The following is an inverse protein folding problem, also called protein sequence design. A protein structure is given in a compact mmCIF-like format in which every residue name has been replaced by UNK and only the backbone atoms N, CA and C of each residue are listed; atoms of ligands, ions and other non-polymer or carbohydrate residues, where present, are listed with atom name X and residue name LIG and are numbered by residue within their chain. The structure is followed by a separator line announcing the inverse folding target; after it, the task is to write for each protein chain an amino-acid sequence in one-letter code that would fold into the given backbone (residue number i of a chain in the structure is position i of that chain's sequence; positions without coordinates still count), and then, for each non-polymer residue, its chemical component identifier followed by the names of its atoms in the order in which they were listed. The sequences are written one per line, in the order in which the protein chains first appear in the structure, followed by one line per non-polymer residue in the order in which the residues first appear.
data_IF_178456008685
#
_entry.id   IF_178456008685
#
_cell.length_a   1.000
_cell.length_b   1.000
_cell.length_c   1.000
_cell.angle_alpha   90.00
_cell.angle_beta   90.00
_cell.angle_gamma   90.00
#
_symmetry.space_group_name_H-M   'P 1'
#
loop_
_entity.id
_entity.type
_entity.pdbx_description
1 polymer ?
#
# COMPACT_ATOMS: atom_id res chain seq x y z
N UNK A 1 20.59 47.78 0.76
CA UNK A 1 19.18 47.95 1.10
C UNK A 1 18.56 47.89 -0.58
N UNK A 2 19.56 48.93 -1.55
CA UNK A 2 19.12 48.97 -3.08
C UNK A 2 19.16 48.07 -3.54
N UNK A 3 19.90 46.82 -3.66
CA UNK A 3 19.74 45.82 -4.69
C UNK A 3 18.31 45.00 -4.32
N UNK A 4 17.83 45.15 -2.94
CA UNK A 4 16.33 44.49 -2.75
C UNK A 4 15.22 45.45 -3.39
N UNK A 5 15.95 46.53 -3.08
CA UNK A 5 14.21 47.67 -3.85
C UNK A 5 14.63 47.33 -5.41
N UNK A 6 15.86 47.40 -6.38
CA UNK A 6 16.03 47.03 -7.64
C UNK A 6 15.11 45.42 -8.06
N UNK A 7 15.57 44.87 -6.89
CA UNK A 7 14.58 43.26 -7.18
C UNK A 7 13.22 43.18 -7.34
N UNK A 8 12.81 43.88 -6.14
CA UNK A 8 11.55 44.34 -5.67
C UNK A 8 10.63 44.95 -7.05
N UNK A 9 11.34 45.80 -7.98
CA UNK A 9 11.12 46.58 -8.78
C UNK A 9 11.08 45.97 -10.17
N UNK A 10 11.79 45.38 -10.22
CA UNK A 10 12.19 44.68 -11.38
C UNK A 10 11.22 43.25 -11.72
N UNK A 11 10.58 42.43 -10.07
CA UNK A 11 9.08 41.75 -9.86
C UNK A 11 8.39 42.16 -10.15
N UNK A 12 8.01 43.81 -10.23
CA UNK A 12 7.26 44.57 -10.40
C UNK A 12 5.96 44.52 -9.03
N UNK A 13 6.50 44.55 -8.07
CA UNK A 13 5.76 44.37 -6.48
C UNK A 13 6.23 46.02 -6.61
N UNK A 14 6.78 46.64 -6.67
CA UNK A 14 6.98 48.10 -6.83
C UNK A 14 7.56 48.70 -7.69
N UNK A 15 6.94 50.40 -8.11
CA UNK A 15 7.52 50.96 -8.93
C UNK A 15 8.27 52.24 -8.15
N UNK A 16 9.10 52.92 -8.89
CA UNK A 16 10.01 54.22 -8.30
C UNK A 16 9.39 55.24 -8.93
N UNK A 17 8.90 56.38 -8.46
CA UNK A 17 8.67 57.85 -9.04
C UNK A 17 9.56 58.60 -8.56
N UNK A 18 10.57 59.31 -9.71
CA UNK A 18 11.61 60.20 -9.34
C UNK A 18 11.09 61.15 -8.21
N UNK A 19 12.11 61.70 -7.48
CA UNK A 19 11.55 62.75 -6.53
C UNK A 19 10.88 62.17 -5.29
N UNK A 20 9.97 61.00 -5.79
CA UNK A 20 9.00 60.72 -4.63
C UNK A 20 9.09 59.31 -3.74
N UNK A 21 10.08 58.25 -4.66
CA UNK A 21 10.35 57.47 -3.84
C UNK A 21 10.01 55.79 -4.42
N UNK A 22 9.67 54.71 -3.49
CA UNK A 22 9.01 54.04 -4.05
C UNK A 22 7.48 53.16 -3.52
N UNK A 23 6.79 52.77 -4.28
CA UNK A 23 5.41 53.35 -4.33
C UNK A 23 5.04 51.18 -4.33
N UNK A 24 4.12 50.88 -3.68
CA UNK A 24 3.64 49.25 -3.90
C UNK A 24 2.64 49.20 -5.30
N UNK A 25 3.18 48.37 -6.00
CA UNK A 25 2.17 47.87 -6.89
C UNK A 25 0.73 46.74 -6.50
N UNK A 26 -0.32 47.31 -6.96
CA UNK A 26 -1.50 46.51 -6.85
C UNK A 26 -1.28 45.63 -7.25
N UNK A 27 -0.74 44.24 -6.68
CA UNK A 27 -0.53 42.74 -7.56
C UNK A 27 -1.90 42.13 -7.48
N UNK A 28 -2.90 42.56 -6.83
CA UNK A 28 -4.40 42.11 -7.17
C UNK A 28 -4.74 42.69 -9.20
N UNK A 29 -4.41 43.61 -9.80
CA UNK A 29 -4.52 43.53 -11.47
C UNK A 29 -3.67 42.82 -11.82
N UNK A 30 -2.35 42.03 -11.89
CA UNK A 30 -1.55 41.56 -12.03
C UNK A 30 -2.54 39.72 -12.23
N UNK A 31 -2.64 39.23 -10.38
CA UNK A 31 -3.35 38.43 -10.57
C UNK A 31 -4.92 38.54 -10.34
N UNK A 32 -5.47 39.40 -11.34
CA UNK A 32 -6.80 38.69 -11.25
C UNK A 32 -8.00 37.81 -11.57
N UNK A 33 -7.68 36.79 -10.60
CA UNK A 33 -8.14 34.91 -10.25
C UNK A 33 -9.80 35.67 -9.97
N UNK A 34 -10.03 36.51 -9.67
CA UNK A 34 -11.96 36.88 -9.98
C UNK A 34 -12.66 36.47 -10.97
N UNK A 35 -12.14 36.69 -11.94
CA UNK A 35 -12.77 36.57 -13.27
C UNK A 35 -12.78 34.72 -13.76
N UNK A 36 -12.15 34.15 -12.95
CA UNK A 36 -11.82 32.93 -12.74
C UNK A 36 -13.29 32.38 -12.53
N UNK A 37 -13.57 32.89 -10.86
CA UNK A 37 -14.86 32.58 -10.56
C UNK A 37 -16.41 32.36 -10.92
N UNK A 38 -16.31 33.72 -12.14
CA UNK A 38 -17.63 34.11 -12.49
C UNK A 38 -17.95 33.65 -13.73
N UNK A 39 -17.02 32.73 -14.83
CA UNK A 39 -17.29 32.72 -15.65
C UNK A 39 -17.77 30.66 -15.51
N UNK A 40 -19.25 30.64 -16.01
CA UNK A 40 -19.37 29.43 -15.80
C UNK A 40 -18.77 28.87 -17.45
N UNK A 41 -17.48 28.17 -17.02
CA UNK A 41 -16.51 27.46 -17.94
C UNK A 41 -17.62 26.03 -18.27
N UNK A 42 -18.32 26.37 -19.46
CA UNK A 42 -19.02 24.81 -20.11
C UNK A 42 -18.07 23.69 -20.42
N UNK A 43 -17.75 22.97 -19.37
CA UNK A 43 -16.53 22.21 -19.53
C UNK A 43 -17.78 21.43 -21.17
N UNK A 44 -16.67 21.74 -22.26
CA UNK A 44 -17.24 20.54 -23.51
C UNK A 44 -16.52 19.33 -23.02
N UNK A 45 -17.31 18.61 -23.26
CA UNK A 45 -16.52 16.78 -22.37
C UNK A 45 -15.93 16.90 -23.36
N UNK A 46 -14.12 16.28 -23.20
CA UNK A 46 -13.25 16.10 -24.07
C UNK A 46 -14.08 14.55 -24.83
N UNK A 47 -14.12 14.55 -25.61
CA UNK A 47 -14.52 13.47 -26.62
C UNK A 47 -13.06 12.95 -27.04
N UNK A 48 -12.36 12.30 -26.74
CA UNK A 48 -11.78 10.85 -26.77
C UNK A 48 -12.40 10.18 -28.29
N UNK A 49 -12.28 10.39 -29.54
CA UNK A 49 -13.08 9.24 -29.99
C UNK A 49 -11.57 8.19 -29.66
N UNK A 50 -11.93 6.90 -29.00
CA UNK A 50 -11.73 5.69 -29.56
C UNK A 50 -12.97 4.98 -29.92
N UNK A 51 -12.50 4.63 -31.49
CA UNK A 51 -13.14 3.31 -31.63
C UNK A 51 -12.25 2.24 -31.23
N UNK A 52 -12.97 1.77 -30.03
CA UNK A 52 -13.19 0.42 -29.71
C UNK A 52 -14.24 -0.47 -29.56
N UNK A 53 -14.54 -1.34 -30.25
CA UNK A 53 -15.70 -2.47 -30.92
C UNK A 53 -16.80 -2.31 -29.28
N UNK A 54 -17.78 -2.36 -29.57
CA UNK A 54 -18.55 -2.30 -28.65
C UNK A 54 -18.94 -3.70 -27.92
N UNK A 55 -17.84 -4.54 -27.00
CA UNK A 55 -18.84 -5.76 -26.36
C UNK A 55 -19.99 -5.07 -24.91
N UNK A 56 -20.57 -5.90 -24.77
CA UNK A 56 -21.55 -5.13 -24.23
C UNK A 56 -20.89 -5.29 -22.40
N UNK A 57 -21.16 -4.62 -21.81
CA UNK A 57 -20.55 -4.36 -20.42
C UNK A 57 -21.90 -4.58 -19.41
N UNK A 58 -23.05 -5.38 -19.38
CA UNK A 58 -24.12 -5.46 -18.43
C UNK A 58 -23.10 -5.93 -16.88
N UNK A 59 -23.56 -5.13 -16.21
CA UNK A 59 -23.50 -5.45 -14.58
C UNK A 59 -22.30 -4.86 -13.80
N UNK A 60 -21.88 -3.63 -13.65
CA UNK A 60 -21.12 -2.99 -12.89
C UNK A 60 -21.40 -1.36 -12.45
N UNK A 61 -22.59 -1.20 -12.01
CA UNK A 61 -23.13 0.48 -11.69
C UNK A 61 -22.77 0.21 -9.98
N UNK A 62 -21.40 0.59 -10.04
CA UNK A 62 -21.13 1.21 -9.01
C UNK A 62 -21.19 2.51 -9.09
N UNK A 63 -22.21 3.32 -8.26
CA UNK A 63 -22.01 4.86 -8.78
C UNK A 63 -21.26 5.65 -8.44
N UNK A 64 -20.71 6.23 -9.65
CA UNK A 64 -20.07 7.25 -9.09
C UNK A 64 -20.45 8.77 -9.41
N UNK A 65 -21.21 9.41 -8.82
CA UNK A 65 -21.66 10.57 -8.76
C UNK A 65 -21.70 10.72 -7.18
N UNK A 66 -20.58 10.90 -6.71
CA UNK A 66 -20.23 11.60 -5.33
C UNK A 66 -19.49 13.03 -5.52
N UNK A 67 -20.70 13.86 -5.09
CA UNK A 67 -19.73 15.18 -4.57
C UNK A 67 -18.51 14.15 -3.50
N UNK A 68 -17.00 15.37 -3.74
CA UNK A 68 -16.58 14.91 -2.28
C UNK A 68 -16.85 15.04 -1.33
N UNK A 69 -17.09 13.28 -0.82
CA UNK A 69 -17.93 13.19 0.32
C UNK A 69 -16.71 13.89 1.38
N UNK A 70 -17.32 14.46 2.19
CA UNK A 70 -16.91 14.99 3.78
C UNK A 70 -15.79 14.16 4.07
N UNK A 71 -14.96 13.93 4.57
CA UNK A 71 -13.80 13.29 4.79
C UNK A 71 -14.65 12.76 6.46
N UNK A 72 -15.48 11.63 6.69
CA UNK A 72 -16.41 11.41 7.60
C UNK A 72 -15.27 11.02 8.50
N UNK A 73 -14.93 11.35 9.54
CA UNK A 73 -14.00 11.67 10.68
C UNK A 73 -14.85 9.95 11.74
N UNK A 74 -14.22 8.94 11.56
CA UNK A 74 -15.25 8.04 12.48
C UNK A 74 -14.69 8.59 14.03
N UNK A 75 -15.43 7.90 15.02
CA UNK A 75 -15.02 7.68 16.17
C UNK A 75 -13.54 6.49 16.07
N UNK A 76 -14.03 5.78 15.77
CA UNK A 76 -13.28 4.37 15.93
C UNK A 76 -13.18 3.71 14.29
N UNK A 77 -11.67 3.72 14.01
CA UNK A 77 -11.59 3.01 12.54
C UNK A 77 -10.66 2.20 12.86
N UNK A 78 -10.83 0.95 12.72
CA UNK A 78 -10.63 -0.45 12.77
C UNK A 78 -9.60 -0.40 10.86
N UNK A 79 -8.93 0.46 10.71
CA UNK A 79 -7.90 0.30 9.54
C UNK A 79 -6.87 -0.20 9.39
N UNK A 80 -6.64 -1.27 8.55
CA UNK A 80 -6.25 -2.13 7.97
C UNK A 80 -4.53 -1.28 7.64
N UNK A 81 -4.26 -0.08 7.35
CA UNK A 81 -3.27 0.84 6.66
C UNK A 81 -2.41 1.79 7.89
N UNK A 82 -3.41 1.87 9.02
CA UNK A 82 -3.09 3.12 9.84
C UNK A 82 -1.83 2.42 10.86
N UNK A 83 -1.20 3.29 11.44
CA UNK A 83 -0.05 3.55 12.04
C UNK A 83 -0.33 4.14 13.07
N UNK A 84 -0.09 3.83 14.48
CA UNK A 84 0.71 4.51 15.63
C UNK A 84 1.95 5.43 15.28
N UNK A 85 2.25 6.74 15.49
CA UNK A 85 2.99 7.10 15.06
C UNK A 85 3.39 7.98 16.65
N UNK A 86 2.56 7.79 17.68
CA UNK A 86 3.16 8.30 18.50
C UNK A 86 4.32 8.22 19.37
N UNK A 87 5.13 6.47 19.43
CA UNK A 87 6.25 6.76 19.53
C UNK A 87 7.20 6.51 18.16
N UNK A 88 6.71 7.26 17.34
CA UNK A 88 7.99 7.60 16.22
C UNK A 88 9.46 8.10 16.67
N UNK A 89 10.77 8.15 16.38
CA UNK A 89 11.97 8.64 16.59
C UNK A 89 11.61 10.30 16.09
N UNK A 90 10.82 10.88 16.18
CA UNK A 90 11.12 12.25 15.47
C UNK A 90 12.20 13.10 15.58
N UNK A 91 12.95 13.15 17.04
CA UNK A 91 14.26 13.80 17.14
C UNK A 91 15.04 13.25 16.57
N UNK A 92 15.01 11.95 16.34
CA UNK A 92 16.24 11.18 15.63
C UNK A 92 16.45 11.79 13.87
N UNK A 93 15.40 11.37 13.66
CA UNK A 93 15.19 11.44 11.79
C UNK A 93 14.91 13.17 11.59
N UNK A 94 14.69 14.11 12.98
CA UNK A 94 14.64 15.83 12.60
C UNK A 94 16.37 16.03 12.30
N UNK A 95 16.66 15.77 13.25
CA UNK A 95 18.46 15.79 13.99
C UNK A 95 19.16 15.42 12.60
N UNK A 96 19.02 14.21 11.91
CA UNK A 96 19.94 13.72 10.64
C UNK A 96 19.24 14.54 9.09
N UNK A 97 18.00 14.68 9.51
CA UNK A 97 17.98 15.70 8.20
C UNK A 97 18.44 16.91 8.01
N UNK A 98 18.44 17.75 9.52
CA UNK A 98 18.81 19.05 9.58
C UNK A 98 20.19 18.47 9.52
N UNK A 99 21.56 17.56 9.78
CA UNK A 99 22.86 17.67 9.28
C UNK A 99 22.95 17.54 8.01
N UNK A 100 22.41 16.46 7.05
CA UNK A 100 22.25 16.21 6.25
C UNK A 100 22.47 17.97 5.24
N UNK A 101 21.24 18.61 5.64
CA UNK A 101 20.93 19.91 4.98
C UNK A 101 22.26 20.88 4.63
N UNK A 102 22.60 20.76 6.12
CA UNK A 102 24.16 21.98 6.83
C UNK A 102 25.31 21.36 6.05
N UNK A 103 25.65 19.68 5.79
CA UNK A 103 26.60 19.18 5.96
C UNK A 103 26.90 18.85 4.12
N UNK A 104 25.83 18.47 3.59
CA UNK A 104 25.48 17.73 2.35
C UNK A 104 24.82 18.90 1.52
N UNK A 105 24.04 19.82 1.75
CA UNK A 105 23.25 20.69 1.27
C UNK A 105 22.96 20.55 -0.23
N UNK A 106 24.48 21.16 -0.85
CA UNK A 106 24.58 21.16 -2.35
C UNK A 106 24.75 20.11 -3.04
N UNK A 107 24.91 18.60 -2.51
CA UNK A 107 24.56 17.40 -2.92
C UNK A 107 23.69 16.91 -3.13
N UNK A 108 22.86 16.74 -1.67
CA UNK A 108 21.47 16.60 -1.31
C UNK A 108 20.26 17.20 -2.72
N UNK A 109 20.94 18.54 -2.77
CA UNK A 109 20.03 19.05 -4.04
C UNK A 109 20.23 19.45 -5.44
N UNK A 110 21.10 18.53 -5.64
CA UNK A 110 21.57 18.12 -7.25
C UNK A 110 20.70 16.66 -7.50
N UNK A 111 20.54 16.73 -8.91
CA UNK A 111 19.54 15.35 -9.37
C UNK A 111 20.39 14.42 -9.32
N UNK A 112 20.24 13.50 -8.44
CA UNK A 112 20.77 11.74 -8.09
C UNK A 112 20.70 10.86 -8.97
N UNK A 113 20.85 9.64 -8.71
CA UNK A 113 20.71 8.62 -9.65
C UNK A 113 19.38 8.18 -10.08
N UNK A 114 19.08 7.55 -11.56
CA UNK A 114 17.72 7.76 -12.12
C UNK A 114 16.81 6.03 -11.09
N UNK A 115 17.83 5.29 -10.37
CA UNK A 115 17.97 4.41 -10.25
C UNK A 115 17.50 3.84 -8.61
N UNK A 116 17.90 5.25 -7.67
CA UNK A 116 17.89 5.92 -5.93
C UNK A 116 19.65 6.11 -5.95
N UNK A 117 19.70 6.04 -4.89
CA UNK A 117 21.22 6.33 -4.34
C UNK A 117 21.69 5.05 -3.68
N UNK A 118 23.14 4.98 -4.22
CA UNK A 118 24.05 3.94 -4.47
C UNK A 118 24.16 3.65 -2.67
N UNK A 119 24.12 4.41 -1.71
CA UNK A 119 24.72 3.92 -0.28
C UNK A 119 23.51 3.43 0.35
N UNK A 120 21.90 4.05 0.10
CA UNK A 120 20.91 3.30 0.35
C UNK A 120 20.46 1.87 -0.38
N UNK A 121 21.15 1.60 -1.47
CA UNK A 121 21.05 0.61 -2.20
C UNK A 121 21.70 0.00 -1.18
N UNK A 122 23.32 -0.15 -0.82
CA UNK A 122 23.66 -1.03 -0.51
C UNK A 122 23.21 -1.01 1.14
N UNK A 123 22.76 -0.26 2.00
CA UNK A 123 22.43 -0.56 3.07
C UNK A 123 21.10 -1.22 2.79
N UNK A 124 19.97 -1.24 1.90
CA UNK A 124 18.65 -1.80 1.97
C UNK A 124 19.43 -3.25 1.52
N UNK A 125 20.39 -3.76 0.40
CA UNK A 125 20.66 -4.87 0.78
C UNK A 125 21.20 -5.21 1.51
N UNK A 126 22.23 -4.60 2.82
CA UNK A 126 21.87 -5.50 3.87
C UNK A 126 21.33 -5.87 5.23
N UNK A 127 20.67 -5.10 4.89
CA UNK A 127 19.46 -5.66 5.90
C UNK A 127 18.53 -6.51 5.04
N UNK A 128 18.04 -6.25 3.44
CA UNK A 128 17.14 -7.67 3.27
C UNK A 128 18.10 -9.15 3.48
N UNK A 129 19.52 -9.03 3.11
CA UNK A 129 20.18 -10.14 3.69
C UNK A 129 20.28 -10.94 5.16
N UNK A 130 20.44 -10.07 5.63
CA UNK A 130 19.86 -10.33 7.05
C UNK A 130 18.64 -10.93 7.95
N UNK A 131 17.83 -9.76 7.41
CA UNK A 131 16.17 -9.76 7.56
C UNK A 131 15.16 -10.88 7.24
N UNK A 132 15.89 -11.22 5.69
CA UNK A 132 14.77 -11.73 4.85
C UNK A 132 15.44 -13.06 3.92
N UNK A 133 16.82 -12.68 4.28
CA UNK A 133 17.95 -13.82 3.28
C UNK A 133 17.47 -13.76 1.99
N UNK A 134 17.21 -12.04 1.43
CA UNK A 134 17.58 -12.25 -0.05
C UNK A 134 18.46 -11.91 -0.23
N UNK A 135 19.13 -12.01 -1.74
CA UNK A 135 20.30 -12.18 -2.04
C UNK A 135 20.19 -11.45 -3.39
N UNK A 136 20.90 -10.32 -3.61
CA UNK A 136 20.83 -9.32 -4.78
C UNK A 136 22.29 -8.43 -4.17
N UNK A 137 22.73 -7.93 -5.11
CA UNK A 137 23.55 -6.86 -5.44
C UNK A 137 23.37 -5.41 -5.45
N UNK A 138 23.73 -4.56 -5.02
CA UNK A 138 22.81 -2.81 -5.35
C UNK A 138 22.40 -2.07 -6.37
N UNK A 139 23.20 -3.00 -7.63
CA UNK A 139 22.72 -2.91 -8.74
C UNK A 139 21.14 -3.41 -9.33
N UNK A 140 20.76 -4.64 -8.67
CA UNK A 140 19.46 -5.09 -8.63
C UNK A 140 18.51 -3.99 -7.86
N UNK A 141 18.87 -3.25 -7.50
CA UNK A 141 17.95 -2.46 -6.54
C UNK A 141 17.17 -1.62 -7.06
N UNK A 142 15.98 -1.44 -6.95
CA UNK A 142 15.51 0.19 -7.72
C UNK A 142 14.41 0.96 -6.98
N UNK A 143 14.69 1.83 -6.58
CA UNK A 143 13.98 2.82 -5.55
C UNK A 143 12.85 3.53 -6.28
N UNK A 144 11.85 3.51 -5.44
CA UNK A 144 10.74 4.42 -6.17
C UNK A 144 9.52 4.76 -5.27
N UNK A 145 9.06 5.41 -5.54
CA UNK A 145 7.78 6.22 -4.49
C UNK A 145 6.18 5.48 -4.01
N UNK A 146 6.79 4.62 -3.92
CA UNK A 146 5.53 3.46 -3.55
C UNK A 146 5.48 2.47 -4.30
N UNK A 147 4.88 1.10 -4.35
CA UNK A 147 4.82 -0.28 -5.16
C UNK A 147 4.21 0.17 -6.35
N UNK A 148 3.01 0.88 -6.35
CA UNK A 148 2.36 1.19 -6.97
C UNK A 148 3.27 2.00 -8.28
N UNK A 149 3.62 2.91 -8.11
CA UNK A 149 4.83 3.41 -9.04
C UNK A 149 5.89 2.36 -9.60
N UNK A 150 6.40 1.09 -8.73
CA UNK A 150 7.65 0.14 -9.16
C UNK A 150 7.03 -1.32 -9.47
N UNK A 151 5.39 -0.96 -10.10
CA UNK A 151 4.86 -1.84 -10.60
C UNK A 151 4.39 -1.54 -11.95
N UNK A 152 4.05 -0.10 -11.95
CA UNK A 152 4.07 0.60 -13.36
C UNK A 152 5.33 0.45 -13.88
N UNK A 153 6.26 0.88 -13.87
CA UNK A 153 7.80 0.28 -13.87
C UNK A 153 7.89 -1.11 -14.83
N UNK A 154 7.48 -1.84 -13.63
CA UNK A 154 7.64 -3.50 -14.23
C UNK A 154 7.21 -3.50 -15.12
N UNK A 155 5.60 -2.84 -15.32
CA UNK A 155 4.77 -3.56 -16.55
C UNK A 155 5.36 -2.73 -17.87
N UNK A 156 6.06 -1.31 -17.85
CA UNK A 156 6.42 -0.73 -18.75
C UNK A 156 7.89 -1.62 -19.64
N UNK A 157 8.57 -2.45 -18.23
CA UNK A 157 9.54 -3.03 -18.88
C UNK A 157 9.27 -4.55 -19.55
N UNK A 158 8.37 -4.82 -18.62
CA UNK A 158 7.61 -6.29 -19.20
C UNK A 158 6.96 -6.24 -20.42
N UNK A 159 6.47 -5.35 -20.37
CA UNK A 159 5.25 -5.08 -21.81
C UNK A 159 3.31 -5.49 -21.39
N UNK A 160 2.63 -5.46 -21.99
CA UNK A 160 1.39 -5.60 -21.90
C UNK A 160 0.66 -6.72 -22.52
N UNK A 161 1.85 -7.33 -23.06
CA UNK A 161 1.17 -8.35 -23.78
C UNK A 161 1.18 -9.74 -22.68
N UNK A 162 2.07 -9.88 -21.55
CA UNK A 162 1.67 -10.90 -20.54
C UNK A 162 0.13 -10.49 -19.86
N UNK A 163 -0.15 -11.32 -19.31
CA UNK A 163 -1.11 -12.12 -18.02
C UNK A 163 -0.50 -12.18 -16.83
N UNK A 164 -1.49 -11.20 -16.12
CA UNK A 164 -0.93 -11.57 -14.33
C UNK A 164 -1.90 -11.80 -13.91
N UNK A 165 -1.64 -12.75 -13.18
CA UNK A 165 -2.18 -13.84 -12.04
C UNK A 165 -1.81 -13.54 -11.06
N UNK A 166 -3.60 -13.18 -10.14
CA UNK A 166 -3.19 -12.81 -8.78
C UNK A 166 -4.49 -13.70 -8.10
N UNK A 167 -4.05 -13.76 -6.62
CA UNK A 167 -4.77 -14.15 -6.11
C UNK A 167 -5.90 -13.41 -5.55
N UNK A 168 -7.26 -14.33 -5.25
CA UNK A 168 -8.56 -13.55 -4.94
C UNK A 168 -9.23 -14.82 -3.68
N UNK A 169 -9.16 -13.61 -2.53
CA UNK A 169 -9.39 -12.27 -2.64
C UNK A 169 -7.70 -11.58 -2.26
N UNK A 170 -7.65 -11.01 -2.93
CA UNK A 170 -5.92 -9.90 -2.70
C UNK A 170 -5.99 -8.26 -2.55
N UNK A 171 -5.33 -7.36 -2.88
CA UNK A 171 -4.90 -6.27 -2.65
C UNK A 171 -5.26 -5.33 -3.91
N UNK A 172 -5.95 -5.13 -3.85
CA UNK A 172 -6.90 -4.53 -5.15
C UNK A 172 -6.28 -3.21 -5.18
N UNK A 173 -5.37 -2.70 -5.02
CA UNK A 173 -4.46 -1.31 -5.00
C UNK A 173 -3.66 -2.10 -6.59
N UNK A 174 -3.16 -3.37 -6.23
CA UNK A 174 -2.19 -3.64 -7.34
C UNK A 174 -3.01 -4.27 -8.22
N UNK A 175 -4.35 -4.72 -8.09
CA UNK A 175 -5.19 -5.39 -9.25
C UNK A 175 -5.25 -4.22 -10.07
N UNK A 176 -5.58 -3.15 -9.74
CA UNK A 176 -6.24 -1.85 -9.95
C UNK A 176 -5.13 -1.68 -11.41
N UNK A 177 -3.64 -1.12 -10.49
CA UNK A 177 -2.07 -1.04 -11.24
C UNK A 177 -2.31 -1.96 -12.64
N UNK A 178 -2.16 -3.31 -12.18
CA UNK A 178 -1.82 -4.01 -13.30
C UNK A 178 -3.39 -3.86 -14.49
N UNK A 179 -4.66 -4.03 -13.81
CA UNK A 179 -5.64 -3.70 -14.91
C UNK A 179 -5.79 -2.30 -16.05
N UNK A 180 -5.90 -0.98 -14.89
CA UNK A 180 -5.79 -0.35 -15.37
C UNK A 180 -4.35 0.26 -16.69
N UNK A 181 -3.28 -0.14 -16.47
CA UNK A 181 -2.21 -0.07 -17.13
C UNK A 181 -2.26 -1.76 -18.58
N UNK A 182 -3.39 -2.22 -18.95
CA UNK A 182 -3.71 -2.77 -19.98
C UNK A 182 -3.49 -4.46 -19.80
N UNK A 183 -3.16 -4.40 -18.45
CA UNK A 183 -2.62 -6.03 -18.53
C UNK A 183 -3.70 -7.02 -18.57
N UNK A 184 -4.03 -8.15 -18.80
CA UNK A 184 -5.38 -9.58 -18.43
C UNK A 184 -4.85 -9.97 -17.46
N UNK A 185 -5.71 -9.86 -15.99
CA UNK A 185 -5.73 -10.38 -14.81
C UNK A 185 -6.18 -11.75 -14.90
N UNK A 186 -6.06 -12.79 -14.31
CA UNK A 186 -6.57 -14.23 -14.12
C UNK A 186 -6.20 -14.30 -12.61
N UNK A 187 -7.84 -14.46 -12.16
CA UNK A 187 -7.93 -14.81 -11.21
C UNK A 187 -7.33 -15.96 -10.48
N UNK A 188 -6.85 -16.76 -9.41
CA UNK A 188 -6.56 -17.78 -8.86
C UNK A 188 -7.26 -18.20 -7.70
N UNK A 189 -7.67 -18.56 -7.53
CA UNK A 189 -8.36 -19.18 -6.22
C UNK A 189 -7.11 -19.73 -4.88
N UNK A 190 -7.28 -19.25 -3.80
CA UNK A 190 -6.50 -19.72 -2.69
C UNK A 190 -7.25 -21.05 -1.71
N UNK A 191 -6.21 -21.65 -1.45
CA UNK A 191 -6.44 -22.60 -0.45
C UNK A 191 -4.99 -22.19 0.82
N UNK A 192 -5.86 -23.23 2.25
CA UNK A 192 -4.73 -23.08 3.19
C UNK A 192 -2.97 -22.40 3.03
N UNK A 193 -2.66 -22.62 1.89
CA UNK A 193 -0.95 -22.59 1.57
C UNK A 193 -0.74 -21.32 0.85
N UNK A 194 -2.17 -20.93 0.33
CA UNK A 194 -2.11 -19.77 -0.82
C UNK A 194 -2.47 -19.99 -2.14
N UNK A 195 -1.57 -19.46 -3.04
CA UNK A 195 -2.06 -19.39 -4.16
C UNK A 195 -2.03 -21.15 -4.80
N UNK A 196 -3.34 -21.24 -5.40
CA UNK A 196 -3.50 -22.97 -5.97
C UNK A 196 -2.41 -22.68 -7.57
N UNK A 197 -1.58 -23.22 -7.51
CA UNK A 197 -0.77 -23.26 -8.49
C UNK A 197 -0.77 -24.26 -9.48
N UNK A 198 -1.75 -25.77 -9.51
CA UNK A 198 -2.63 -26.23 -10.46
C UNK A 198 -3.75 -25.73 -11.00
N UNK A 199 -4.06 -24.60 -10.48
CA UNK A 199 -4.67 -23.84 -11.17
C UNK A 199 -4.52 -22.44 -11.70
N UNK A 200 -3.23 -22.17 -11.59
CA UNK A 200 -2.12 -21.07 -11.94
C UNK A 200 -1.59 -21.49 -13.46
N UNK A 201 -1.53 -22.87 -13.41
CA UNK A 201 -1.38 -23.42 -14.63
C UNK A 201 -1.89 -23.77 -15.95
N UNK A 202 -3.53 -23.34 -15.32
CA UNK A 202 -4.38 -23.65 -16.46
C UNK A 202 -4.71 -22.05 -16.74
N UNK A 203 -4.09 -21.46 -17.00
CA UNK A 203 -4.28 -19.98 -16.93
C UNK A 203 -3.39 -19.56 -17.62
N UNK A 204 -3.09 -18.24 -18.85
CA UNK A 204 -2.20 -18.25 -20.02
C UNK A 204 -1.03 -16.83 -19.26
N UNK A 205 -1.22 -16.82 -17.89
CA UNK A 205 -0.76 -15.54 -17.55
C UNK A 205 1.05 -16.35 -17.66
N UNK A 206 1.79 -15.26 -17.91
CA UNK A 206 3.10 -15.44 -17.46
C UNK A 206 3.61 -14.63 -16.19
N UNK A 207 3.07 -14.26 -15.37
CA UNK A 207 3.30 -13.16 -14.33
C UNK A 207 2.56 -13.51 -13.05
N UNK A 208 2.67 -13.91 -12.06
CA UNK A 208 2.22 -14.34 -10.56
C UNK A 208 2.14 -13.52 -9.68
N UNK A 209 1.64 -13.02 -9.14
CA UNK A 209 1.70 -11.83 -8.36
C UNK A 209 1.35 -12.30 -6.96
N UNK A 210 2.23 -12.56 -6.00
CA UNK A 210 1.99 -13.01 -4.68
C UNK A 210 2.47 -12.06 -3.27
N UNK A 211 1.43 -12.80 -1.62
CA UNK A 211 2.43 -12.33 -0.76
C UNK A 211 2.66 -13.55 0.06
N UNK A 212 3.97 -13.92 -0.72
CA UNK A 212 3.93 -15.37 0.17
C UNK A 212 4.26 -15.22 1.82
N UNK A 213 4.35 -14.12 2.12
CA UNK A 213 4.93 -13.82 4.26
C UNK A 213 3.99 -14.04 4.67
N UNK A 214 2.87 -12.98 4.13
CA UNK A 214 1.63 -12.57 4.66
C UNK A 214 0.41 -12.30 3.96
N UNK A 215 -0.46 -12.99 3.19
CA UNK A 215 -1.53 -12.94 2.12
C UNK A 215 -2.09 -11.85 2.57
N UNK A 216 -2.49 -10.81 1.86
CA UNK A 216 -3.44 -9.94 2.31
C UNK A 216 -4.73 -10.09 1.12
N UNK A 217 -5.80 -10.16 1.89
CA UNK A 217 -5.78 -9.92 3.56
C UNK A 217 -5.91 -11.14 4.38
N UNK A 218 -6.51 -12.61 3.63
CA UNK A 218 -6.17 -13.72 4.91
C UNK A 218 -5.40 -13.99 5.81
N UNK A 219 -4.06 -13.48 5.87
CA UNK A 219 -2.74 -13.71 6.97
C UNK A 219 -2.45 -14.99 6.62
N UNK A 220 -2.91 -15.46 4.98
CA UNK A 220 -1.98 -16.83 4.91
C UNK A 220 -0.66 -16.75 4.68
N UNK A 221 0.61 -17.60 5.58
CA UNK A 221 1.32 -17.99 5.26
C UNK A 221 1.81 -19.12 4.30
N UNK A 222 3.05 -18.45 3.31
CA UNK A 222 2.66 -19.77 2.26
C UNK A 222 3.95 -20.29 2.78
N UNK A 223 3.65 -21.89 2.70
CA UNK A 223 4.47 -23.07 3.17
C UNK A 223 5.71 -23.14 2.07
N UNK A 224 6.94 -23.61 2.58
CA UNK A 224 7.83 -24.58 1.81
C UNK A 224 7.35 -24.76 0.29
N UNK A 225 6.73 -25.91 0.60
CA UNK A 225 6.21 -26.45 -0.61
C UNK A 225 5.68 -26.02 -1.77
N UNK A 226 5.01 -25.29 -1.25
CA UNK A 226 3.59 -24.33 -2.45
C UNK A 226 5.08 -22.87 -2.89
N UNK A 227 5.72 -22.84 -2.23
CA UNK A 227 7.05 -21.85 -2.41
C UNK A 227 7.90 -22.46 -3.97
N UNK A 228 8.28 -23.50 -3.70
CA UNK A 228 9.02 -24.58 -4.57
C UNK A 228 7.86 -25.39 -5.44
N UNK A 229 6.72 -25.34 -5.68
CA UNK A 229 5.78 -24.94 -6.47
C UNK A 229 5.88 -24.51 -7.63
N UNK A 230 5.53 -23.41 -6.96
CA UNK A 230 5.45 -21.46 -7.51
C UNK A 230 6.65 -21.20 -8.34
N UNK A 231 7.85 -21.49 -7.57
CA UNK A 231 9.11 -21.30 -8.39
C UNK A 231 9.53 -22.64 -9.50
N UNK A 232 8.76 -23.65 -9.35
CA UNK A 232 8.94 -24.79 -10.59
C UNK A 232 8.01 -24.26 -11.62
N UNK A 233 7.18 -23.89 -11.38
CA UNK A 233 6.18 -23.11 -12.34
C UNK A 233 6.44 -21.71 -12.89
N UNK A 234 7.77 -21.02 -12.59
CA UNK A 234 8.18 -19.87 -13.33
C UNK A 234 9.08 -20.37 -14.46
N UNK A 235 10.20 -21.73 -14.06
CA UNK A 235 11.14 -21.93 -14.74
C UNK A 235 10.73 -22.92 -15.79
N UNK A 236 9.27 -22.90 -15.73
CA UNK A 236 8.73 -24.04 -16.79
C UNK A 236 8.93 -23.18 -18.13
N UNK A 237 8.46 -22.14 -18.50
CA UNK A 237 8.80 -21.22 -19.48
C UNK A 237 9.87 -19.86 -19.14
N UNK A 238 10.28 -19.74 -20.22
CA UNK A 238 11.54 -18.44 -19.98
C UNK A 238 11.15 -17.20 -19.68
N UNK A 239 9.94 -16.42 -20.43
CA UNK A 239 9.28 -15.36 -19.78
C UNK A 239 8.18 -15.22 -19.12
N UNK A 240 8.26 -16.37 -18.12
CA UNK A 240 7.39 -16.25 -17.01
C UNK A 240 8.57 -15.73 -15.55
N UNK A 241 7.36 -14.96 -14.62
CA UNK A 241 8.27 -14.33 -13.44
C UNK A 241 7.13 -14.64 -12.55
N UNK A 242 7.53 -14.20 -11.28
CA UNK A 242 6.90 -14.39 -9.71
C UNK A 242 7.01 -12.57 -9.35
N UNK A 243 6.29 -11.71 -8.82
CA UNK A 243 6.15 -10.38 -8.14
C UNK A 243 5.91 -11.13 -6.77
N UNK A 244 6.94 -11.08 -6.06
CA UNK A 244 6.63 -11.42 -4.33
C UNK A 244 6.28 -9.68 -4.02
N UNK A 245 5.50 -9.28 -3.21
CA UNK A 245 4.97 -8.56 -2.52
C UNK A 245 5.06 -8.43 -1.05
N UNK A 246 6.05 -8.02 -0.32
CA UNK A 246 6.67 -8.41 0.96
C UNK A 246 6.58 -6.54 1.92
N UNK A 247 5.02 -6.85 2.17
CA UNK A 247 4.60 -5.16 2.63
C UNK A 247 4.72 -4.99 4.02
N UNK A 248 4.58 -6.21 4.85
CA UNK A 248 4.21 -6.17 6.39
C UNK A 248 5.29 -6.92 6.69
N UNK A 249 6.07 -7.74 6.57
CA UNK A 249 6.78 -9.33 6.80
C UNK A 249 7.64 -9.29 8.31
N UNK A 250 8.18 -7.81 8.46
CA UNK A 250 8.53 -7.15 9.91
C UNK A 250 7.75 -7.52 10.98
N UNK A 251 6.31 -7.82 10.98
CA UNK A 251 5.12 -7.74 11.74
C UNK A 251 5.15 -9.13 12.06
N UNK A 252 5.76 -10.41 12.42
CA UNK A 252 5.88 -11.35 12.84
C UNK A 252 5.60 -11.73 14.27
N UNK A 253 4.76 -12.24 14.78
CA UNK A 253 4.44 -12.01 16.50
C UNK A 253 4.69 -13.95 16.81
N UNK A 254 4.73 -14.73 16.04
CA UNK A 254 5.04 -16.35 16.00
C UNK A 254 6.08 -16.88 15.28
N UNK A 255 6.94 -17.88 15.98
CA UNK A 255 8.11 -18.20 15.37
C UNK A 255 9.25 -17.45 14.62
N UNK A 256 9.88 -18.19 13.95
CA UNK A 256 11.43 -17.23 13.36
C UNK A 256 11.09 -16.74 11.92
N UNK A 257 11.88 -15.40 11.52
CA UNK A 257 11.48 -14.79 10.40
C UNK A 257 11.69 -16.08 9.05
N UNK A 258 10.42 -15.74 8.38
CA UNK A 258 10.56 -16.63 6.69
C UNK A 258 11.39 -16.57 5.79
N UNK A 259 12.47 -17.23 5.03
CA UNK A 259 12.99 -16.21 4.04
C UNK A 259 12.22 -15.96 3.18
N UNK A 260 12.39 -15.08 2.11
CA UNK A 260 11.64 -14.33 1.01
C UNK A 260 11.44 -15.73 0.15
N UNK A 261 10.77 -15.67 -0.83
CA UNK A 261 11.02 -16.57 -1.83
C UNK A 261 11.69 -16.30 -2.98
N UNK A 262 12.34 -14.93 -2.62
CA UNK A 262 13.28 -14.82 -3.83
C UNK A 262 14.79 -15.51 -3.12
N UNK A 263 14.58 -15.10 -1.85
CA UNK A 263 16.32 -15.76 -1.24
C UNK A 263 16.10 -17.32 -1.54
N UNK A 264 15.74 -18.07 -2.15
CA UNK A 264 15.22 -19.61 -2.58
C UNK A 264 15.04 -19.89 -3.69
N UNK A 265 15.24 -18.83 -4.77
CA UNK A 265 15.21 -18.56 -6.04
C UNK A 265 16.34 -18.17 -6.50
N UNK A 266 16.95 -19.49 -7.73
CA UNK A 266 18.25 -19.75 -7.71
C UNK A 266 18.36 -19.41 -9.51
N UNK A 267 17.18 -19.30 -10.31
CA UNK A 267 16.55 -19.34 -11.31
C UNK A 267 16.31 -18.06 -12.14
N UNK A 268 16.81 -16.84 -11.17
CA UNK A 268 16.39 -15.28 -11.40
C UNK A 268 15.16 -15.34 -11.70
N UNK A 269 13.60 -16.09 -11.69
CA UNK A 269 12.37 -15.95 -11.65
C UNK A 269 11.44 -15.09 -11.09
N UNK A 270 12.04 -14.50 -9.34
CA UNK A 270 11.47 -13.93 -8.35
C UNK A 270 11.88 -12.61 -8.59
N UNK A 271 11.15 -11.52 -8.93
CA UNK A 271 10.96 -9.83 -8.76
C UNK A 271 10.50 -9.44 -7.16
N UNK A 272 11.31 -8.82 -6.32
CA UNK A 272 10.84 -8.65 -5.25
C UNK A 272 10.66 -7.30 -4.96
N UNK A 273 9.39 -7.01 -4.34
CA UNK A 273 8.75 -5.56 -3.95
C UNK A 273 9.05 -5.48 -2.22
N UNK A 274 9.78 -4.41 -1.56
CA UNK A 274 9.59 -4.22 -0.32
C UNK A 274 9.05 -2.63 -0.39
N UNK A 275 8.70 -2.81 1.05
CA UNK A 275 8.40 -1.03 1.15
C UNK A 275 9.08 -0.71 2.50
N UNK A 276 9.25 0.84 3.13
CA UNK A 276 9.07 1.19 4.03
C UNK A 276 7.96 1.69 4.67
N UNK A 277 6.82 2.27 3.89
CA UNK A 277 5.18 2.61 4.54
C UNK A 277 5.22 1.86 5.65
N UNK A 278 5.56 0.74 5.93
CA UNK A 278 4.65 -0.12 6.93
C UNK A 278 5.90 0.04 8.28
N UNK A 279 7.12 0.11 8.33
CA UNK A 279 7.91 -0.17 9.21
C UNK A 279 8.75 0.71 9.31
N UNK A 280 8.38 2.68 8.52
CA UNK A 280 8.83 3.61 8.94
C UNK A 280 7.71 4.37 9.71
N UNK A 281 6.80 4.66 7.95
CA UNK A 281 5.74 5.61 8.16
C UNK A 281 5.14 5.66 6.59
N UNK A 282 3.81 5.47 6.48
CA UNK A 282 3.34 5.23 5.59
C UNK A 282 3.30 6.47 4.92
N UNK A 283 3.66 7.59 5.07
CA UNK A 283 4.03 9.09 4.45
C UNK A 283 4.86 9.17 3.62
N UNK A 284 6.24 8.59 4.09
CA UNK A 284 7.61 8.24 3.34
C UNK A 284 7.92 7.89 2.61
N UNK A 285 6.61 6.95 1.20
CA UNK A 285 6.90 6.61 0.65
C UNK A 285 7.69 6.18 -0.48
N UNK A 286 8.60 5.68 0.37
CA UNK A 286 9.79 4.54 -0.19
C UNK A 286 9.18 3.58 -0.32
N UNK A 287 9.67 3.14 -1.26
CA UNK A 287 9.74 1.48 -2.04
C UNK A 287 10.98 1.34 -2.53
N UNK A 288 11.47 -0.03 -2.56
CA UNK A 288 12.37 -0.85 -3.13
C UNK A 288 11.42 -2.32 -4.66
N UNK A 289 12.66 -2.35 -5.49
CA UNK A 289 12.22 -3.40 -6.01
C UNK A 289 13.80 -4.11 -6.14
N UNK A 290 13.48 -5.62 -6.28
CA UNK A 290 15.44 -6.03 -6.47
C UNK A 290 14.97 -7.08 -8.09
N UNK A 291 15.42 -6.52 -8.58
CA UNK A 291 15.08 -7.34 -10.08
C UNK A 291 16.06 -7.96 -10.54
N UNK A 292 15.76 -9.55 -11.25
CA UNK A 292 16.79 -10.30 -11.45
C UNK A 292 17.74 -10.09 -12.33
N UNK A 293 18.84 -10.52 -12.38
CA UNK A 293 20.44 -9.62 -12.50
C UNK A 293 20.43 -9.53 -14.41
N UNK A 294 19.82 -10.62 -15.21
CA UNK A 294 19.36 -10.28 -16.81
C UNK A 294 18.54 -9.38 -17.28
N UNK A 295 17.34 -9.15 -16.44
CA UNK A 295 16.41 -7.75 -16.53
C UNK A 295 16.67 -6.30 -16.34
N UNK A 296 18.14 -5.97 -15.65
CA UNK A 296 18.91 -5.01 -15.47
C UNK A 296 19.06 -3.89 -16.77
N UNK A 297 19.53 -4.84 -17.68
CA UNK A 297 20.05 -4.47 -19.16
C UNK A 297 18.41 -3.95 -19.80
N UNK A 298 17.34 -4.82 -20.12
CA UNK A 298 15.94 -4.16 -20.03
C UNK A 298 15.77 -3.29 -19.38
N UNK A 299 15.19 -2.81 -18.35
CA UNK A 299 15.33 -1.57 -17.74
C UNK A 299 16.08 -0.73 -17.32
N UNK A 300 17.22 -1.10 -17.64
CA UNK A 300 18.04 0.32 -18.17
C UNK A 300 17.68 1.58 -19.30
N UNK A 301 16.69 0.10 -20.07
CA UNK A 301 16.72 0.71 -21.55
C UNK A 301 15.33 1.31 -21.60
N UNK A 302 14.22 0.31 -21.00
CA UNK A 302 12.99 1.30 -20.93
C UNK A 302 12.80 1.98 -20.19
N UNK A 303 13.79 2.10 -18.67
CA UNK A 303 13.04 2.83 -17.35
C UNK A 303 14.37 3.96 -17.41
N UNK A 304 15.16 3.48 -17.93
CA UNK A 304 16.64 4.45 -17.58
C UNK A 304 16.12 6.31 -17.91
N UNK A 305 15.50 6.57 -18.80
CA UNK A 305 15.41 7.77 -18.70
C UNK A 305 14.65 8.44 -17.83
N UNK A 306 13.85 7.97 -16.98
CA UNK A 306 13.34 8.44 -15.67
C UNK A 306 14.15 9.21 -14.44
N UNK A 307 13.50 10.24 -13.91
CA UNK A 307 14.15 10.50 -12.79
C UNK A 307 13.74 9.63 -11.43
N UNK A 308 14.30 9.51 -10.55
CA UNK A 308 14.22 8.42 -9.22
C UNK A 308 12.95 9.54 -8.91
N UNK A 309 11.84 8.80 -8.55
CA UNK A 309 10.65 9.40 -7.63
C UNK A 309 10.76 9.40 -6.54
N UNK A 310 11.47 9.38 -5.84
CA UNK A 310 12.12 9.54 -4.26
C UNK A 310 13.32 10.52 -4.09
N UNK A 311 12.81 12.03 -3.49
CA UNK A 311 13.74 13.31 -3.64
C UNK A 311 15.20 12.27 -2.69
N UNK A 312 16.62 12.51 -2.99
CA UNK A 312 17.62 12.82 -2.69
C UNK A 312 17.69 12.99 -0.93
N UNK A 313 17.47 13.87 -0.28
CA UNK A 313 16.89 14.23 1.08
C UNK A 313 16.36 13.01 1.15
N UNK A 314 15.51 12.27 0.96
CA UNK A 314 14.32 11.55 2.19
C UNK A 314 15.42 9.85 1.76
N UNK A 315 15.94 10.09 0.52
CA UNK A 315 17.18 8.58 0.30
C UNK A 315 18.17 8.55 1.25
N UNK A 316 19.06 9.76 1.34
CA UNK A 316 19.81 9.93 2.45
C UNK A 316 19.73 9.85 3.76
N UNK A 317 18.46 10.50 4.06
CA UNK A 317 17.50 10.08 5.38
C UNK A 317 17.72 8.72 6.05
N UNK A 318 16.92 8.32 5.32
CA UNK A 318 16.63 6.85 5.13
C UNK A 318 18.15 6.14 5.55
N UNK A 319 18.71 6.35 4.72
CA UNK A 319 19.89 5.54 4.45
C UNK A 319 21.00 5.80 6.06
N UNK A 320 20.92 6.95 6.74
CA UNK A 320 21.32 7.14 7.75
C UNK A 320 20.23 6.58 9.27
N UNK A 321 19.02 7.21 8.80
CA UNK A 321 18.29 6.40 9.64
C UNK A 321 18.57 4.72 10.14
N UNK A 322 18.79 3.62 8.99
CA UNK A 322 19.26 2.43 8.93
C UNK A 322 20.52 2.57 9.97
N UNK A 323 21.65 2.71 9.54
CA UNK A 323 22.76 3.13 9.78
C UNK A 323 23.11 3.56 11.21
N UNK A 324 22.68 4.41 11.55
CA UNK A 324 22.43 4.47 12.84
C UNK A 324 21.93 3.84 13.91
N UNK A 325 21.34 2.76 13.59
CA UNK A 325 20.47 2.32 13.92
C UNK A 325 18.92 2.15 14.71
N UNK A 326 18.72 3.70 14.37
CA UNK A 326 17.55 4.10 14.54
C UNK A 326 15.97 3.20 13.67
N UNK A 327 16.42 2.97 12.93
CA UNK A 327 15.38 2.07 12.19
C UNK A 327 14.91 0.36 12.92
N UNK A 328 16.25 0.06 13.31
CA UNK A 328 16.21 -1.41 14.20
C UNK A 328 15.55 -1.27 15.47
N UNK A 329 16.16 -0.05 16.22
CA UNK A 329 15.23 0.20 17.92
C UNK A 329 13.89 0.51 17.11
N UNK A 330 13.14 1.27 16.07
CA UNK A 330 12.04 1.69 16.03
C UNK A 330 11.08 0.42 15.63
N UNK A 331 11.68 -0.55 14.82
CA UNK A 331 11.13 -1.63 14.39
C UNK A 331 11.15 -2.49 15.90
N UNK A 332 11.97 -2.64 16.34
CA UNK A 332 11.55 -3.74 17.48
C UNK A 332 10.68 -3.19 18.70
N UNK A 333 10.78 -1.89 18.84
CA UNK A 333 9.30 -1.43 19.82
C UNK A 333 8.31 -1.60 18.80
N UNK A 334 7.89 -1.34 17.84
CA UNK A 334 6.81 -1.24 16.80
C UNK A 334 6.33 -2.94 17.20
N UNK A 335 7.19 -3.70 16.89
CA UNK A 335 6.94 -5.15 17.12
C UNK A 335 6.68 -5.14 18.67
N UNK A 336 6.57 -4.53 19.40
CA UNK A 336 6.44 -4.72 20.88
C UNK A 336 4.96 -4.03 21.13
N UNK A 337 4.79 -3.16 20.56
CA UNK A 337 4.03 -2.23 20.87
C UNK A 337 3.04 -3.19 20.05
N UNK A 338 2.71 -3.55 18.74
CA UNK A 338 1.95 -4.29 17.76
C UNK A 338 1.59 -5.45 18.25
N UNK A 339 2.66 -6.42 19.03
CA UNK A 339 2.36 -7.60 19.59
C UNK A 339 1.06 -7.27 21.08
N UNK A 340 1.64 -6.57 22.15
CA UNK A 340 0.28 -6.22 22.93
C UNK A 340 -0.79 -5.51 22.40
N UNK A 341 -1.19 -5.05 21.00
CA UNK A 341 -2.46 -4.73 20.79
C UNK A 341 -2.90 -5.95 20.31
N UNK A 342 -2.15 -6.76 19.70
CA UNK A 342 -2.37 -7.96 19.00
C UNK A 342 -2.96 -8.93 20.48
N UNK A 343 -2.47 -9.23 21.02
CA UNK A 343 -2.65 -10.33 22.19
C UNK A 343 -3.80 -9.37 22.73
N UNK A 344 -4.01 -8.31 23.25
CA UNK A 344 -5.24 -7.62 23.67
C UNK A 344 -6.32 -8.22 23.15
N UNK A 345 -6.55 -7.49 21.82
CA UNK A 345 -7.45 -7.38 21.22
C UNK A 345 -8.38 -8.90 20.78
N UNK A 346 -7.00 -10.05 20.65
CA UNK A 346 -7.77 -11.59 20.85
C UNK A 346 -8.26 -12.22 22.17
N UNK A 347 -7.74 -11.24 22.62
CA UNK A 347 -8.48 -11.77 24.34
C UNK A 347 -9.56 -10.98 24.43
N UNK A 348 -9.92 -9.99 24.07
CA UNK A 348 -10.94 -9.00 24.10
C UNK A 348 -12.21 -10.06 23.15
N UNK A 349 -11.61 -10.38 21.86
CA UNK A 349 -12.35 -11.08 20.72
C UNK A 349 -13.35 -12.03 21.13
N UNK A 350 -12.72 -12.86 22.45
CA UNK A 350 -12.78 -14.34 22.50
C UNK A 350 -13.96 -13.97 23.99
N UNK A 351 -14.15 -13.06 24.45
CA UNK A 351 -15.49 -12.70 25.43
C UNK A 351 -16.81 -12.60 24.42
N UNK A 352 -16.82 -12.45 23.59
CA UNK A 352 -18.01 -12.52 22.66
C UNK A 352 -18.22 -13.74 21.88
N UNK A 353 -19.93 -13.65 22.26
CA UNK A 353 -20.57 -14.80 21.64
C UNK A 353 -20.73 -15.02 20.24
N UNK A 354 -20.49 -13.84 19.57
CA UNK A 354 -20.89 -13.63 17.96
C UNK A 354 -19.44 -13.55 17.09
N UNK A 355 -18.23 -13.79 17.95
CA UNK A 355 -17.08 -14.58 17.44
C UNK A 355 -17.22 -15.89 17.45
N UNK A 356 -17.43 -16.29 15.98
CA UNK A 356 -17.12 -17.45 15.84
C UNK A 356 -15.35 -18.30 15.15
N UNK A 357 -15.05 -17.65 14.62
CA UNK A 357 -13.27 -18.02 14.44
C UNK A 357 -13.01 -16.96 13.99
N UNK A 358 -11.83 -17.09 14.65
CA UNK A 358 -10.55 -15.89 14.20
C UNK A 358 -9.26 -15.99 13.30
N UNK A 359 -9.06 -15.63 12.33
CA UNK A 359 -8.17 -15.80 11.40
C UNK A 359 -7.08 -14.43 11.32
N UNK A 360 -5.93 -15.06 10.80
CA UNK A 360 -4.76 -14.14 10.98
C UNK A 360 -4.00 -14.38 12.21
N UNK A 361 -3.96 -14.68 12.94
CA UNK A 361 -3.32 -14.63 14.61
C UNK A 361 -1.41 -14.58 14.46
N UNK A 362 -1.12 -14.94 13.67
CA UNK A 362 0.47 -14.88 13.52
C UNK A 362 1.27 -14.10 13.18
N UNK A 363 0.72 -12.78 11.88
CA UNK A 363 1.23 -11.69 11.71
C UNK A 363 0.55 -10.53 11.24
N UNK A 364 1.15 -9.51 11.07
CA UNK A 364 0.39 -8.27 10.29
C UNK A 364 -0.17 -7.35 11.93
N UNK A 365 -1.43 -6.34 10.84
CA UNK A 365 -1.69 -5.36 11.79
C UNK A 365 -3.21 -5.41 11.51
N UNK A 366 -3.75 -6.74 11.62
CA UNK A 366 -4.54 -6.83 11.48
C UNK A 366 -5.33 -8.13 11.66
N UNK A 367 -6.78 -8.56 12.21
CA UNK A 367 -7.51 -9.81 12.37
C UNK A 367 -8.32 -10.07 11.14
N UNK A 368 -9.07 -11.45 11.12
CA UNK A 368 -10.11 -11.63 10.40
C UNK A 368 -11.19 -12.31 11.27
N UNK A 369 -12.33 -11.92 10.82
CA UNK A 369 -13.22 -12.07 12.26
C UNK A 369 -14.71 -12.88 11.73
N UNK A 370 -14.90 -14.12 11.71
CA UNK A 370 -16.00 -14.78 11.32
C UNK A 370 -17.41 -14.52 12.49
N UNK A 371 -18.20 -13.88 11.96
CA UNK A 371 -19.41 -13.42 12.71
C UNK A 371 -20.46 -13.91 12.95
N UNK A 372 -20.80 -14.59 13.79
CA UNK A 372 -22.11 -15.62 13.88
C UNK A 372 -23.28 -14.27 13.93
N UNK A 373 -23.66 -14.46 12.67
CA UNK A 373 -25.04 -13.44 12.36
C UNK A 373 -25.53 -13.74 11.24
N UNK A 374 -26.91 -14.10 11.14
CA UNK A 374 -27.54 -14.18 10.06
C UNK A 374 -27.73 -12.69 8.54
N UNK A 375 -27.55 -11.71 9.36
CA UNK A 375 -27.20 -10.47 8.70
C UNK A 375 -26.14 -10.47 7.26
N UNK A 376 -26.38 -9.94 6.23
CA UNK A 376 -25.06 -9.85 5.53
C UNK A 376 -24.02 -8.72 5.80
N UNK A 377 -22.77 -9.22 5.13
CA UNK A 377 -21.55 -8.55 5.52
C UNK A 377 -21.65 -6.68 5.06
N UNK A 378 -22.71 -6.26 4.30
CA UNK A 378 -23.13 -5.41 4.08
C UNK A 378 -23.54 -4.58 5.45
N UNK A 379 -25.00 -5.26 5.56
CA UNK A 379 -25.87 -4.43 6.88
C UNK A 379 -24.97 -4.59 8.03
N UNK A 380 -23.98 -5.51 8.39
CA UNK A 380 -23.28 -4.71 9.45
C UNK A 380 -22.12 -3.92 9.40
N UNK A 381 -21.70 -3.66 8.44
CA UNK A 381 -20.79 -2.14 7.93
C UNK A 381 -21.49 -1.37 8.16
N UNK A 382 -23.02 -1.24 7.69
CA UNK A 382 -23.79 0.41 7.39
C UNK A 382 -24.39 0.22 9.28
N UNK A 383 -24.32 -0.67 10.20
CA UNK A 383 -24.61 -0.14 11.15
C UNK A 383 -23.84 -0.01 11.92
N UNK A 384 -22.26 -0.41 11.72
CA UNK A 384 -21.24 -0.02 12.17
C UNK A 384 -20.82 1.64 11.96
N UNK A 385 -21.24 1.86 10.63
CA UNK A 385 -21.04 2.85 9.91
C UNK A 385 -22.11 3.84 10.30
N UNK A 386 -23.13 3.65 11.33
CA UNK A 386 -23.95 4.54 11.34
C UNK A 386 -24.00 4.98 12.80
N UNK A 387 -23.18 3.85 13.78
CA UNK A 387 -22.26 4.21 15.01
C UNK A 387 -21.06 5.24 14.83
N UNK A 388 -20.25 5.32 13.83
CA UNK A 388 -19.27 5.80 13.88
C UNK A 388 -18.10 4.90 14.03
N UNK A 389 -18.08 3.55 13.92
CA UNK A 389 -17.67 2.98 13.94
C UNK A 389 -17.06 2.13 12.14
N UNK A 390 -16.14 2.19 12.15
CA UNK A 390 -15.36 1.61 10.43
C UNK A 390 -14.84 0.66 10.82
N UNK A 391 -15.48 -0.58 9.97
CA UNK A 391 -15.14 -2.17 9.75
C UNK A 391 -14.98 -2.19 8.21
N UNK A 392 -14.25 -3.64 7.91
CA UNK A 392 -13.93 -3.39 6.73
C UNK A 392 -14.59 -4.89 6.19
N UNK A 393 -14.85 -5.14 5.28
CA UNK A 393 -15.55 -6.65 5.12
C UNK A 393 -15.10 -7.10 3.82
N UNK A 394 -14.72 -8.75 4.22
CA UNK A 394 -13.62 -9.68 3.37
C UNK A 394 -14.26 -9.78 1.46
N UNK A 395 -15.35 -9.18 1.56
CA UNK A 395 -16.23 -9.25 0.12
C UNK A 395 -15.25 -8.23 -0.57
N UNK A 396 -15.33 -7.09 -0.05
CA UNK A 396 -14.60 -6.02 -0.58
C UNK A 396 -13.30 -6.23 -1.46
N UNK A 397 -12.64 -7.53 -1.32
CA UNK A 397 -11.06 -7.71 -1.53
C UNK A 397 -11.28 -8.82 -2.40
N UNK A 398 -12.42 -9.18 -3.48
CA UNK A 398 -12.32 -9.90 -3.94
C UNK A 398 -12.58 -9.28 -5.20
N UNK A 399 -11.63 -9.84 -6.45
CA UNK A 399 -11.52 -9.30 -7.96
C UNK A 399 -12.74 -9.26 -8.46
N UNK A 400 -13.31 -10.45 -8.56
CA UNK A 400 -14.76 -10.40 -9.44
C UNK A 400 -15.59 -11.12 -8.39
N UNK A 401 -15.86 -12.84 -8.39
CA UNK A 401 -16.92 -12.81 -7.83
C UNK A 401 -16.33 -13.39 -6.24
N UNK A 402 -17.57 -12.71 -5.13
CA UNK A 402 -17.80 -13.17 -3.53
C UNK A 402 -17.89 -14.39 -3.20
N UNK A 403 -17.30 -15.50 -2.86
CA UNK A 403 -17.81 -16.93 -2.79
C UNK A 403 -19.30 -16.52 -1.65
N UNK A 404 -20.41 -17.20 -1.81
CA UNK A 404 -20.95 -16.86 -0.91
C UNK A 404 -21.08 -17.52 0.41
N UNK A 405 -20.96 -17.14 1.28
CA UNK A 405 -20.21 -17.36 2.76
C UNK A 405 -22.12 -17.44 3.58
N UNK A 406 -21.94 -18.56 4.54
CA UNK A 406 -23.26 -18.83 5.47
C UNK A 406 -22.83 -17.40 6.49
N UNK A 407 -21.65 -16.92 7.06
CA UNK A 407 -20.94 -16.50 8.23
C UNK A 407 -20.69 -15.09 7.03
N UNK A 408 -20.92 -13.74 7.94
CA UNK A 408 -19.84 -12.35 7.14
C UNK A 408 -18.18 -12.73 7.83
N UNK A 409 -17.68 -11.84 7.11
CA UNK A 409 -16.14 -11.87 7.82
C UNK A 409 -15.70 -10.41 7.92
N UNK A 410 -15.49 -9.79 9.08
CA UNK A 410 -14.49 -8.32 9.05
C UNK A 410 -13.48 -8.77 8.97
N UNK A 411 -13.05 -7.39 8.81
CA UNK A 411 -11.19 -7.39 8.78
C UNK A 411 -11.33 -5.87 9.80
N UNK A 412 -10.40 -6.40 11.12
CA UNK A 412 -10.01 -5.30 12.33
C UNK A 412 -8.85 -5.10 12.33
N UNK A 413 -8.48 -3.82 11.84
CA UNK A 413 -7.05 -3.45 11.98
C UNK A 413 -6.83 -3.17 13.29
N UNK A 414 -5.63 -3.11 14.33
CA UNK A 414 -5.46 -2.33 15.64
C UNK A 414 -4.32 -1.62 15.52
N UNK A 415 -3.13 -1.46 14.49
CA UNK A 415 -2.22 -0.37 14.08
C UNK A 415 -2.19 0.84 14.99
N UNK A 416 -3.69 1.39 14.24
CA UNK A 416 -3.93 2.81 14.51
C UNK A 416 -4.31 3.19 16.04
N UNK A 417 -5.23 2.40 16.97
CA UNK A 417 -5.69 1.94 17.62
C UNK A 417 -5.36 1.83 19.44
N UNK A 418 -5.73 2.68 20.43
CA UNK A 418 -5.38 2.29 21.62
C UNK A 418 -6.19 1.42 21.97
N UNK A 419 -5.78 0.72 22.82
CA UNK A 419 -6.74 -1.02 23.70
C UNK A 419 -7.99 -0.73 24.29
N UNK A 420 -7.57 0.63 24.67
CA UNK A 420 -9.25 1.70 25.32
C UNK A 420 -10.37 1.69 23.62
N UNK A 421 -9.60 2.03 22.78
CA UNK A 421 -10.41 1.80 21.56
C UNK A 421 -10.81 1.07 21.21
N UNK A 422 -9.85 -0.18 20.96
CA UNK A 422 -10.20 -1.30 20.37
C UNK A 422 -11.60 -2.03 21.60
N UNK A 423 -10.99 -1.95 22.80
CA UNK A 423 -12.15 -2.36 23.93
C UNK A 423 -13.27 -2.08 23.42
N UNK A 424 -13.46 -0.19 23.59
CA UNK A 424 -14.82 -0.14 23.05
C UNK A 424 -15.24 0.06 22.09
N UNK A 425 -14.69 -0.24 20.84
CA UNK A 425 -15.46 -0.46 19.51
C UNK A 425 -15.97 -2.26 19.66
N UNK A 426 -14.96 -2.93 19.72
CA UNK A 426 -15.71 -4.26 20.15
C UNK A 426 -17.07 -4.45 21.21
N UNK A 427 -17.05 -3.71 21.82
CA UNK A 427 -18.20 -3.31 22.48
C UNK A 427 -19.44 -3.16 22.02
N UNK A 428 -19.05 -1.80 21.41
CA UNK A 428 -20.37 -1.12 20.44
C UNK A 428 -20.94 -2.24 19.43
N UNK A 429 -19.58 -3.09 18.71
CA UNK A 429 -19.64 -4.00 17.96
C UNK A 429 -20.94 -4.71 18.42
N UNK A 430 -20.72 -5.36 19.64
CA UNK A 430 -21.24 -6.37 20.45
C UNK A 430 -22.78 -6.11 20.20
N UNK A 431 -23.06 -4.34 20.81
CA UNK A 431 -24.51 -3.90 20.98
C UNK A 431 -25.54 -3.79 19.24
N UNK A 432 -24.83 -3.64 18.50
CA UNK A 432 -25.14 -3.19 17.18
C UNK A 432 -25.52 -4.75 16.56
N UNK A 433 -25.00 -5.57 16.94
CA UNK A 433 -25.42 -7.12 16.09
C UNK A 433 -26.14 -7.50 17.13
N UNK A 434 -26.53 -7.71 18.45
CA UNK A 434 -27.61 -7.67 19.19
C UNK A 434 -28.77 -7.01 18.51
N UNK A 435 -28.93 -6.13 18.28
CA UNK A 435 -29.76 -5.06 17.59
C UNK A 435 -30.36 -5.42 16.48
N UNK A 436 -29.09 -5.66 15.50
CA UNK A 436 -29.37 -6.12 13.86
C UNK A 436 -30.20 -7.82 14.15
N UNK A 437 -30.16 -8.30 15.36
CA UNK A 437 -30.32 -9.75 15.56
C UNK A 437 -32.28 -9.78 16.08
N UNK A 438 -32.39 -8.37 16.68
CA UNK A 438 -34.06 -8.53 17.01
C UNK A 438 -34.91 -7.79 16.12
N UNK A 439 -34.42 -7.18 15.22
CA UNK A 439 -35.42 -6.42 13.30
C UNK A 439 -35.16 -7.74 12.60
N UNK A 440 -34.85 -8.78 12.69
CA UNK A 440 -34.85 -9.79 11.80
C UNK A 440 -36.48 -10.66 12.23
N UNK A 441 -37.60 -10.68 11.42
CA UNK A 441 -38.67 -11.25 11.52
C UNK A 441 -38.33 -13.00 12.07
N UNK A 442 -38.75 -13.43 12.75
CA UNK A 442 -38.40 -14.72 12.92
C UNK A 442 -38.94 -15.56 11.99
N UNK A 443 -38.23 -16.04 11.10
CA UNK A 443 -38.26 -17.37 9.91
C UNK A 443 -38.88 -18.56 10.18
N UNK A 444 -40.04 -18.40 10.67
CA UNK A 444 -40.70 -19.27 10.77
C UNK A 444 -40.29 -20.74 9.42
N UNK A 445 -39.54 -21.38 10.08
CA UNK A 445 -39.07 -22.97 9.44
C UNK A 445 -40.46 -23.66 9.13
N UNK A 446 -41.02 -23.41 8.08
CA UNK A 446 -41.57 -24.41 7.39
C UNK A 446 -41.14 -25.93 7.74
N UNK A 447 -41.36 -26.75 8.24
CA UNK A 447 -41.49 -28.13 8.10
C UNK A 447 -41.51 -28.47 6.47
#
# INVERSE_FOLDING_TARGET
VELAYDQLVSEGYIHSEPYRGYFACDVRELYDLTDIRSGEMKQKPFRTENNYGTAEAEGLHGKTGSNPKKQTSYEIDFSLNELSMDNFPYNGLSKIMKNLLLDHGKQIMSSGSAFGEKNLKETICDYLYHARNVRCTPEQIIIGAGNEYLQLMLIQMLGTSHGVAMESPTYLRAYRTFKNAGLSVREVALDDAGMRVDLLRKTDASIAYVMPSHQFPLGIVMPMKRRLELLNWAVEEPERYIIEDDYDSEFRYKGKPIPALQGIDRSGKVIYLGTFSKSIASSIRVSYMVLPEHLLERYQECCGFYACTVPNLMQQAICQFMQEGYFEKNLNRMRAIYKSKHDFMLAELKKYSWVREIMGENSGLHLLVEVDTDCSEQDVIEACTEQQIRVYGLSEYYISQNPKREYPILLLGYGGLTEEQIADGLQRIDGILAELKKYQPISVHKE
#
